data_IF_728944838303
#
_entry.id   IF_728944838303
#
_cell.length_a   1.000
_cell.length_b   1.000
_cell.length_c   1.000
_cell.angle_alpha   90.00
_cell.angle_beta   90.00
_cell.angle_gamma   90.00
#
_symmetry.space_group_name_H-M   'P 1'
#
loop_
_entity.id
_entity.type
_entity.pdbx_description
1 polymer ?
#
# COMPACT_ATOMS: atom_id res chain seq x y z
N UNK A 1 15.61 -12.19 -3.86
CA UNK A 1 14.16 -12.57 -4.30
C UNK A 1 13.49 -11.50 -4.75
N UNK A 2 13.91 -11.36 -6.27
CA UNK A 2 13.49 -10.38 -7.12
C UNK A 2 11.73 -9.60 -7.19
N UNK A 3 11.96 -8.43 -7.36
CA UNK A 3 10.52 -7.59 -7.22
C UNK A 3 9.26 -8.44 -8.37
N UNK A 4 9.32 -8.89 -9.48
CA UNK A 4 9.17 -9.43 -10.60
C UNK A 4 8.20 -11.00 -9.96
N UNK A 5 9.24 -11.62 -9.13
CA UNK A 5 8.63 -12.96 -8.46
C UNK A 5 7.40 -12.68 -7.87
N UNK A 6 7.12 -11.61 -6.60
CA UNK A 6 6.38 -11.40 -6.21
C UNK A 6 5.16 -10.38 -6.66
N UNK A 7 4.73 -10.61 -7.69
CA UNK A 7 3.91 -10.18 -9.15
C UNK A 7 2.41 -10.47 -8.60
N UNK A 8 1.39 -9.70 -8.30
CA UNK A 8 0.40 -10.14 -8.28
C UNK A 8 -0.47 -9.03 -7.57
N UNK A 9 -1.85 -9.30 -6.86
CA UNK A 9 -2.38 -8.28 -6.37
C UNK A 9 -2.47 -8.67 -4.69
N UNK A 10 -2.14 -8.00 -4.13
CA UNK A 10 -2.52 -8.19 -2.62
C UNK A 10 -3.42 -6.85 -1.96
N UNK A 11 -3.93 -7.43 -1.15
CA UNK A 11 -5.75 -6.73 -0.35
C UNK A 11 -5.09 -6.66 1.00
N UNK A 12 -5.93 -5.83 1.52
CA UNK A 12 -6.03 -6.06 3.09
C UNK A 12 -6.82 -4.23 3.25
N UNK A 13 -7.28 -4.13 4.30
CA UNK A 13 -8.24 -3.52 5.23
C UNK A 13 -7.88 -2.40 6.23
N UNK A 14 -8.07 -1.00 6.56
CA UNK A 14 -7.45 -0.04 7.24
C UNK A 14 -8.98 0.58 7.82
N UNK A 15 -8.63 0.82 8.97
CA UNK A 15 -9.96 1.95 9.43
C UNK A 15 -8.96 3.17 9.27
N UNK A 16 -9.96 4.30 9.43
CA UNK A 16 -9.70 5.74 8.86
C UNK A 16 -11.10 6.56 10.17
N UNK A 17 -10.34 7.59 10.62
CA UNK A 17 -11.08 8.24 11.68
C UNK A 17 -11.10 9.64 10.85
N UNK A 18 -12.24 10.08 10.60
CA UNK A 18 -12.49 11.14 10.58
C UNK A 18 -13.48 11.76 11.90
N UNK A 19 -14.49 12.43 11.12
CA UNK A 19 -16.06 12.77 12.44
C UNK A 19 -16.51 11.44 12.26
N UNK A 20 -16.81 10.56 11.39
CA UNK A 20 -16.97 9.47 11.98
C UNK A 20 -15.72 8.22 11.74
N UNK A 21 -15.70 6.89 11.59
CA UNK A 21 -15.13 5.76 11.70
C UNK A 21 -15.65 4.77 10.97
N UNK A 22 -14.49 4.72 9.35
CA UNK A 22 -14.77 4.01 8.20
C UNK A 22 -13.80 3.00 7.87
N UNK A 23 -13.98 1.58 7.63
CA UNK A 23 -13.11 1.25 6.73
C UNK A 23 -12.96 1.32 5.69
N UNK A 24 -11.84 0.84 4.48
CA UNK A 24 -11.00 1.38 3.57
C UNK A 24 -10.38 0.06 3.31
N UNK A 25 -10.54 -0.15 1.90
CA UNK A 25 -9.72 -1.18 1.21
C UNK A 25 -8.85 -0.60 0.75
N UNK A 26 -7.59 -1.57 0.76
CA UNK A 26 -6.51 -1.07 0.49
C UNK A 26 -5.42 -2.35 -0.44
N UNK A 27 -5.28 -1.55 -1.68
CA UNK A 27 -4.90 -3.19 -2.67
C UNK A 27 -3.38 -2.55 -3.08
N UNK A 28 -2.14 -3.88 -3.36
CA UNK A 28 -1.14 -3.33 -3.84
C UNK A 28 -1.36 -3.98 -4.95
N UNK A 29 -0.98 -3.75 -6.26
CA UNK A 29 -0.60 -4.76 -7.51
C UNK A 29 0.95 -4.61 -7.76
N UNK A 30 1.63 -5.51 -7.89
CA UNK A 30 2.61 -5.45 -8.43
C UNK A 30 2.93 -6.41 -9.68
N UNK A 31 3.32 -5.63 -10.44
CA UNK A 31 3.97 -6.13 -11.88
C UNK A 31 4.72 -6.64 -12.28
N UNK A 32 5.00 -7.53 -13.56
CA UNK A 32 6.48 -7.75 -13.90
C UNK A 32 7.75 -7.18 -14.69
N UNK A 33 7.22 -6.41 -14.42
CA UNK A 33 8.31 -4.63 -14.42
C UNK A 33 8.84 -4.16 -13.70
N UNK A 34 8.42 -4.45 -12.53
CA UNK A 34 8.65 -4.25 -10.65
C UNK A 34 8.25 -2.78 -9.96
N UNK A 35 6.81 -2.47 -11.25
CA UNK A 35 5.63 -1.54 -10.95
C UNK A 35 5.30 -1.73 -9.90
N UNK A 36 5.16 -0.91 -8.36
CA UNK A 36 3.92 -1.39 -7.42
C UNK A 36 2.93 -0.07 -7.54
N UNK A 37 2.09 -0.76 -7.50
CA UNK A 37 0.93 0.34 -7.41
C UNK A 37 -0.28 0.07 -6.02
N UNK A 38 -0.25 0.93 -5.27
CA UNK A 38 -0.92 1.03 -3.85
C UNK A 38 -2.19 1.81 -4.03
N UNK A 39 -3.50 1.47 -4.09
CA UNK A 39 -4.58 2.19 -4.27
C UNK A 39 -5.09 1.65 -3.23
N UNK A 40 -6.11 3.10 -2.41
CA UNK A 40 -6.77 3.16 -1.26
C UNK A 40 -8.30 3.79 -1.88
N UNK A 41 -9.57 2.64 -1.67
CA UNK A 41 -10.91 3.03 -1.87
C UNK A 41 -11.34 3.02 -0.83
N UNK A 42 -11.67 4.41 -0.60
CA UNK A 42 -12.55 5.13 0.54
C UNK A 42 -14.25 5.70 0.27
N UNK A 43 -14.89 5.18 0.78
CA UNK A 43 -16.90 5.51 0.70
C UNK A 43 -17.05 6.98 0.59
N UNK A 44 -15.80 8.06 1.01
CA UNK A 44 -16.31 8.95 1.37
C UNK A 44 -15.20 9.57 0.42
N UNK A 45 -14.11 9.60 0.46
CA UNK A 45 -12.91 10.15 0.01
C UNK A 45 -12.27 9.75 -1.80
N UNK A 46 -13.29 9.08 -2.26
CA UNK A 46 -12.63 8.10 -3.47
C UNK A 46 -11.37 7.03 -3.33
N UNK A 47 -11.52 6.68 -4.27
CA UNK A 47 -10.06 5.74 -5.01
C UNK A 47 -8.96 7.08 -5.15
N UNK A 48 -7.73 6.74 -4.18
CA UNK A 48 -6.45 7.01 -4.21
C UNK A 48 -5.07 6.23 -5.12
N UNK A 49 -4.91 6.51 -5.52
CA UNK A 49 -3.62 5.67 -6.70
C UNK A 49 -2.52 6.14 -6.50
N UNK A 50 -1.59 5.30 -6.23
CA UNK A 50 -0.14 6.38 -6.60
C UNK A 50 0.65 4.65 -7.12
N UNK A 51 1.45 5.09 -7.69
CA UNK A 51 2.91 4.16 -8.19
C UNK A 51 4.35 4.52 -8.28
N UNK A 52 4.75 3.19 -7.61
CA UNK A 52 6.45 3.68 -7.90
C UNK A 52 7.33 2.14 -8.96
N UNK A 53 7.93 2.91 -9.85
CA UNK A 53 8.72 1.70 -10.96
C UNK A 53 10.42 1.67 -10.41
N UNK A 54 10.50 0.65 -9.76
CA UNK A 54 11.55 -0.17 -9.11
C UNK A 54 12.39 -0.69 -10.10
N UNK A 55 11.61 -1.55 -10.99
CA UNK A 55 12.44 -2.57 -12.08
C UNK A 55 12.24 -3.84 -11.54
N UNK A 56 12.11 -5.18 -12.61
CA UNK A 56 11.54 -6.12 -12.34
C UNK A 56 12.96 -6.64 -11.28
N UNK A 57 14.22 -6.50 -12.11
CA UNK A 57 15.68 -6.50 -10.95
C UNK A 57 15.87 -6.59 -9.60
N UNK A 58 14.93 -5.65 -9.37
CA UNK A 58 15.11 -5.13 -7.77
C UNK A 58 14.63 -5.74 -6.98
N UNK A 59 15.95 -6.34 -6.28
CA UNK A 59 15.84 -7.17 -4.96
C UNK A 59 16.07 -6.71 -3.80
N UNK A 60 14.99 -5.99 -2.76
CA UNK A 60 15.22 -5.30 -1.75
C UNK A 60 13.52 -5.56 -1.16
N UNK A 61 13.43 -5.69 0.28
CA UNK A 61 12.01 -6.46 1.05
C UNK A 61 11.47 -4.91 1.32
N UNK A 62 12.24 -3.55 1.26
CA UNK A 62 11.59 -2.34 2.36
C UNK A 62 11.81 -1.35 0.88
N UNK A 63 10.90 -0.84 0.92
CA UNK A 63 10.52 0.03 -0.08
C UNK A 63 9.88 1.44 0.83
N UNK A 64 10.11 2.56 0.09
CA UNK A 64 9.59 3.97 0.60
C UNK A 64 8.92 4.91 -0.83
N UNK A 65 7.40 4.35 -0.68
CA UNK A 65 6.93 5.32 -1.68
C UNK A 65 6.12 6.59 -1.02
N UNK A 66 7.21 7.60 -1.56
CA UNK A 66 6.52 9.40 -1.30
C UNK A 66 4.76 9.67 -2.71
N UNK A 67 4.45 9.99 -1.14
CA UNK A 67 3.32 10.66 -1.60
C UNK A 67 2.60 12.21 -1.09
N UNK A 68 3.24 13.19 -2.02
CA UNK A 68 2.89 14.86 -1.56
C UNK A 68 4.52 14.61 -0.28
N UNK A 69 3.82 15.12 0.94
CA UNK A 69 4.73 15.24 2.06
C UNK A 69 4.82 14.06 2.65
N UNK A 70 3.77 13.11 2.54
CA UNK A 70 3.66 11.65 2.98
C UNK A 70 4.07 10.62 2.41
N UNK A 71 5.01 9.38 3.57
CA UNK A 71 5.47 8.75 2.83
C UNK A 71 5.22 6.90 3.72
N UNK A 72 4.85 5.87 2.52
CA UNK A 72 4.32 4.97 2.88
C UNK A 72 5.57 4.32 2.68
N UNK A 73 5.86 3.36 3.58
CA UNK A 73 6.44 1.91 3.89
C UNK A 73 6.03 1.03 3.49
N UNK A 74 6.17 0.03 2.54
CA UNK A 74 6.24 -0.84 2.09
C UNK A 74 7.03 -1.55 2.43
N UNK A 75 6.42 -2.72 3.30
CA UNK A 75 7.94 -4.24 3.70
C UNK A 75 7.07 -5.69 3.33
N UNK A 76 7.76 -6.31 2.37
CA UNK A 76 7.28 -7.36 2.15
C UNK A 76 7.42 -8.66 3.33
N UNK A 77 7.09 -9.39 3.39
CA UNK A 77 7.66 -10.38 4.53
C UNK A 77 6.98 -11.41 3.93
N UNK A 78 6.74 -11.59 2.98
CA UNK A 78 6.75 -12.92 1.72
C UNK A 78 6.30 -12.77 0.42
N UNK A 79 6.44 -13.40 -0.26
CA UNK A 79 5.40 -13.65 -1.42
C UNK A 79 4.03 -13.41 -1.04
N UNK A 80 3.50 -13.85 -0.11
CA UNK A 80 1.83 -14.09 -0.04
C UNK A 80 1.54 -12.33 0.74
N UNK A 81 2.60 -11.76 1.19
CA UNK A 81 2.14 -10.94 2.09
C UNK A 81 2.96 -9.58 2.42
N UNK A 82 2.55 -8.36 2.35
CA UNK A 82 3.17 -7.14 2.27
C UNK A 82 2.42 -6.40 3.27
N UNK A 83 3.70 -5.49 4.42
CA UNK A 83 3.13 -4.78 5.21
C UNK A 83 3.33 -3.32 5.02
N UNK A 84 2.56 -2.95 5.11
CA UNK A 84 2.17 -1.54 5.11
C UNK A 84 2.04 -0.60 5.83
N UNK A 85 3.09 0.37 6.22
CA UNK A 85 2.96 1.46 6.91
C UNK A 85 1.91 2.88 6.31
N UNK A 86 0.92 3.19 6.44
CA UNK A 86 0.38 4.28 6.09
C UNK A 86 0.79 5.51 6.88
N UNK A 87 0.55 6.57 6.66
CA UNK A 87 0.83 7.61 7.27
C UNK A 87 0.08 8.05 8.11
N UNK A 88 -0.19 9.01 9.24
CA UNK A 88 -0.87 9.48 10.39
C UNK A 88 -2.30 10.07 10.03
N UNK A 89 -2.41 10.49 8.83
CA UNK A 89 -3.07 11.21 8.19
C UNK A 89 -2.66 10.59 6.43
N UNK A 90 -4.40 10.97 5.77
CA UNK A 90 -4.60 10.93 4.56
C UNK A 90 -5.91 12.06 4.03
N UNK A 91 -5.60 13.23 3.55
CA UNK A 91 -6.32 14.22 2.74
C UNK A 91 -7.22 14.26 4.18
N UNK A 92 -6.46 14.96 5.41
CA UNK A 92 -7.40 15.42 6.56
C UNK A 92 -7.82 14.73 7.53
N UNK A 93 -7.97 13.08 7.08
CA UNK A 93 -8.33 12.02 8.06
C UNK A 93 -6.80 11.63 8.80
N UNK A 94 -7.85 11.04 10.28
CA UNK A 94 -6.74 10.59 10.84
C UNK A 94 -6.53 8.82 10.36
N UNK A 95 -5.72 8.38 10.65
CA UNK A 95 -5.11 6.54 10.21
C UNK A 95 -5.46 6.06 11.39
N UNK A 96 -6.54 5.13 11.96
CA UNK A 96 -5.87 4.67 13.29
C UNK A 96 -5.72 3.27 12.89
N UNK A 97 -5.75 2.37 11.86
CA UNK A 97 -5.10 1.58 11.65
C UNK A 97 -3.49 1.53 11.05
N UNK A 98 -2.61 2.16 11.22
CA UNK A 98 -1.29 3.11 10.23
C UNK A 98 -0.58 1.24 9.91
N UNK A 99 -0.61 0.47 10.72
CA UNK A 99 -0.08 -1.20 10.04
C UNK A 99 -1.07 -1.52 9.73
N UNK A 100 -0.96 -1.81 8.00
CA UNK A 100 -1.86 -3.19 7.29
C UNK A 100 -1.14 -4.47 6.67
N UNK A 101 -1.27 -5.11 6.96
CA UNK A 101 -1.00 -6.22 6.21
C UNK A 101 -1.59 -6.70 5.09
N UNK A 102 -1.44 -6.69 4.28
CA UNK A 102 -2.12 -6.92 2.41
C UNK A 102 -1.63 -8.33 2.30
N UNK A 103 -2.87 -9.08 1.80
CA UNK A 103 -2.03 -10.82 1.81
C UNK A 103 -3.03 -10.96 0.05
N UNK A 104 -1.68 -11.67 -0.49
CA UNK A 104 -2.24 -11.86 -1.87
C UNK A 104 -3.67 -12.36 -2.34
N UNK A 105 -4.33 -12.10 -2.97
CA UNK A 105 -5.09 -12.65 -3.45
C UNK A 105 -5.38 -13.39 -4.58
#
# INVERSE_FOLDING_TARGET
MLLKDRKGLYRGNATIKNFLSFDIDIEALIDEKGEIKVSTIAPIVGKISHSISLGSDYDKDNYDMKFGEDIFHIKFNSNNSIEIELPEKISGSLIVTRNVTLNRA
#
